data_IF_105758374172
#
_entry.id   IF_105758374172
#
_cell.length_a   1.000
_cell.length_b   1.000
_cell.length_c   1.000
_cell.angle_alpha   90.00
_cell.angle_beta   90.00
_cell.angle_gamma   90.00
#
_symmetry.space_group_name_H-M   'P 1'
#
loop_
_entity.id
_entity.type
_entity.pdbx_description
1 polymer ?
#
# COMPACT_ATOMS: atom_id res chain seq x y z
N UNK A 1 -7.12 70.33 31.15
CA UNK A 1 -5.33 70.36 30.31
C UNK A 1 -4.18 70.14 31.13
N UNK A 2 -4.69 69.43 32.86
CA UNK A 2 -3.68 68.92 33.86
C UNK A 2 -3.16 67.62 33.77
N UNK A 3 -3.83 66.36 32.70
CA UNK A 3 -3.61 65.16 32.36
C UNK A 3 -2.55 64.90 31.20
N UNK A 4 -2.47 65.53 30.07
CA UNK A 4 -1.73 65.77 28.98
C UNK A 4 -1.03 65.56 29.02
N UNK A 5 -0.17 66.93 30.33
CA UNK A 5 1.32 66.68 30.82
C UNK A 5 1.98 65.67 31.35
N UNK A 6 1.13 65.00 32.52
CA UNK A 6 1.84 64.16 32.96
C UNK A 6 1.85 62.31 32.11
N UNK A 7 1.14 62.50 30.96
CA UNK A 7 1.35 61.25 30.18
C UNK A 7 2.78 61.35 29.38
N UNK A 8 3.31 62.69 29.03
CA UNK A 8 4.62 62.82 28.44
C UNK A 8 5.51 62.67 28.81
N UNK A 9 5.61 63.54 30.43
CA UNK A 9 6.66 62.54 31.34
C UNK A 9 6.60 61.31 31.66
N UNK A 10 5.74 60.39 31.53
CA UNK A 10 5.53 59.09 32.04
C UNK A 10 6.76 57.83 30.67
N UNK A 11 6.10 58.56 29.70
CA UNK A 11 6.57 58.26 28.36
C UNK A 11 8.05 58.32 28.01
N UNK A 12 9.03 59.10 28.46
CA UNK A 12 10.46 59.54 28.63
C UNK A 12 10.87 59.06 29.83
N UNK A 13 10.29 58.73 31.36
CA UNK A 13 11.17 57.85 31.87
C UNK A 13 11.02 56.54 31.42
N UNK A 14 10.20 55.78 30.66
CA UNK A 14 10.19 54.22 30.33
C UNK A 14 11.39 54.13 29.33
N UNK A 15 11.30 55.38 28.35
CA UNK A 15 12.66 54.85 27.49
C UNK A 15 14.60 55.29 27.68
N UNK A 16 13.80 55.03 29.70
CA UNK A 16 15.65 54.95 30.28
C UNK A 16 16.54 53.66 30.87
N UNK A 17 15.38 52.63 30.35
CA UNK A 17 15.46 51.30 31.02
C UNK A 17 15.70 50.19 29.76
N UNK A 18 16.46 49.55 30.11
CA UNK A 18 17.27 48.35 29.11
C UNK A 18 17.35 48.63 27.86
N UNK A 19 17.98 49.32 26.89
CA UNK A 19 18.95 48.38 25.80
C UNK A 19 19.29 47.08 26.07
N UNK A 20 18.30 46.30 26.34
CA UNK A 20 18.45 45.25 26.08
C UNK A 20 18.96 44.41 24.68
N UNK A 21 20.36 44.31 23.97
CA UNK A 21 20.39 44.03 22.67
C UNK A 21 19.79 42.83 22.55
N UNK A 22 18.71 42.79 21.38
CA UNK A 22 18.23 41.97 21.10
C UNK A 22 19.08 41.00 20.20
N UNK A 23 19.32 40.29 21.09
CA UNK A 23 20.25 38.90 20.35
C UNK A 23 19.82 38.88 19.44
N UNK A 24 20.58 38.72 17.83
CA UNK A 24 20.41 38.52 16.25
C UNK A 24 20.12 37.27 16.42
N UNK A 25 17.96 37.12 16.49
CA UNK A 25 17.54 35.62 15.89
C UNK A 25 17.84 35.33 14.43
N UNK A 26 18.51 34.91 14.47
CA UNK A 26 19.11 34.07 13.14
C UNK A 26 17.40 33.47 12.39
N UNK A 27 16.78 33.59 11.36
CA UNK A 27 15.50 32.99 11.17
C UNK A 27 16.00 32.18 9.76
N UNK A 28 15.69 30.97 9.88
CA UNK A 28 16.06 30.22 8.59
C UNK A 28 14.47 29.90 8.15
N UNK A 29 14.05 30.07 7.37
CA UNK A 29 12.62 29.44 6.34
C UNK A 29 13.02 28.16 5.44
N UNK A 30 12.46 27.03 5.20
CA UNK A 30 12.75 26.03 4.70
C UNK A 30 11.32 26.15 4.19
N UNK A 31 10.61 26.49 3.04
CA UNK A 31 9.49 26.20 2.68
C UNK A 31 8.45 26.57 3.12
N UNK A 32 7.29 25.37 4.44
CA UNK A 32 6.61 24.93 5.13
C UNK A 32 7.34 25.58 7.06
N UNK A 33 8.31 25.41 6.89
CA UNK A 33 9.04 25.34 8.03
C UNK A 33 10.38 26.63 8.47
N UNK A 34 9.76 27.06 9.54
CA UNK A 34 10.87 28.55 10.02
C UNK A 34 11.49 27.87 11.16
N UNK A 35 12.38 28.56 11.14
CA UNK A 35 13.66 27.52 12.34
C UNK A 35 14.51 28.91 12.89
N UNK A 36 13.81 29.25 14.31
CA UNK A 36 14.24 30.40 14.67
C UNK A 36 15.75 29.90 15.78
N UNK A 37 16.82 29.90 15.31
CA UNK A 37 18.03 30.08 15.83
C UNK A 37 18.07 31.45 17.19
N UNK A 38 18.11 31.48 18.39
CA UNK A 38 18.65 32.05 19.73
C UNK A 38 20.06 31.67 20.55
N UNK A 39 20.03 32.08 21.15
CA UNK A 39 21.04 32.11 22.41
C UNK A 39 20.07 32.36 23.78
N UNK A 40 20.53 31.17 24.92
CA UNK A 40 19.87 31.21 26.38
C UNK A 40 20.88 32.74 26.85
N UNK A 41 20.10 32.91 28.23
CA UNK A 41 20.89 34.06 28.79
C UNK A 41 22.35 33.59 29.21
N UNK A 42 22.50 32.16 29.25
CA UNK A 42 23.87 31.38 29.39
C UNK A 42 24.67 31.24 28.41
N UNK A 43 24.07 31.89 27.29
CA UNK A 43 25.04 31.85 26.08
C UNK A 43 24.66 30.45 25.19
N UNK A 44 24.12 29.32 25.73
CA UNK A 44 23.61 28.04 24.73
C UNK A 44 22.51 28.20 23.49
N UNK A 45 23.27 27.55 22.46
CA UNK A 45 22.51 27.76 21.20
C UNK A 45 20.64 27.16 21.57
N UNK A 46 19.88 27.96 21.21
CA UNK A 46 18.58 26.99 20.88
C UNK A 46 17.89 27.34 19.82
N UNK A 47 17.40 26.28 19.36
CA UNK A 47 16.31 26.08 18.17
C UNK A 47 15.12 25.80 17.67
N UNK A 48 13.95 26.53 18.04
CA UNK A 48 12.60 26.57 18.17
C UNK A 48 12.18 26.38 16.36
N UNK A 49 11.55 25.18 15.94
CA UNK A 49 11.06 25.05 14.63
C UNK A 49 9.16 25.40 14.69
N UNK A 50 8.89 26.33 14.10
CA UNK A 50 6.97 26.40 13.89
C UNK A 50 7.05 26.13 12.21
N UNK A 51 5.59 25.79 12.35
CA UNK A 51 5.19 25.67 10.75
C UNK A 51 4.72 26.93 10.38
N UNK A 52 5.15 27.45 8.96
CA UNK A 52 4.52 28.32 8.38
C UNK A 52 3.23 27.93 7.71
N UNK A 53 2.29 29.06 8.42
CA UNK A 53 0.73 28.87 7.84
C UNK A 53 0.90 29.96 6.66
N UNK A 54 1.71 30.91 6.73
CA UNK A 54 0.95 31.95 5.79
C UNK A 54 2.02 31.09 4.19
N UNK A 55 2.93 30.39 4.40
CA UNK A 55 3.30 29.26 3.22
C UNK A 55 1.99 28.63 3.03
N UNK A 56 1.27 27.75 3.52
CA UNK A 56 0.28 26.95 3.68
C UNK A 56 -1.03 27.67 3.07
N UNK A 57 -1.41 28.34 3.47
CA UNK A 57 -2.50 29.25 3.05
C UNK A 57 -2.06 29.97 1.58
N UNK A 58 -0.88 30.14 1.25
CA UNK A 58 -0.53 30.64 -0.39
C UNK A 58 -0.74 29.66 -1.47
N UNK A 59 -0.20 28.56 -0.67
CA UNK A 59 -0.41 27.43 -1.60
C UNK A 59 -1.69 26.81 -1.52
N UNK A 60 -2.58 27.12 -0.87
CA UNK A 60 -3.85 26.74 -1.32
C UNK A 60 -5.00 27.76 -2.30
N UNK A 61 -4.13 28.39 -2.98
CA UNK A 61 -4.47 29.92 -3.91
C UNK A 61 -4.72 28.82 -5.25
N UNK A 62 -4.10 27.80 -5.26
CA UNK A 62 -4.23 26.60 -6.08
C UNK A 62 -5.06 25.84 -6.29
N UNK A 63 -6.04 25.28 -7.06
CA UNK A 63 -7.04 24.20 -7.03
C UNK A 63 -6.22 22.69 -7.19
N UNK A 64 -5.19 22.77 -8.24
CA UNK A 64 -4.36 21.30 -8.30
C UNK A 64 -2.80 21.63 -7.18
N UNK A 65 -2.92 20.50 -6.94
CA UNK A 65 -1.98 20.00 -6.47
C UNK A 65 -1.13 18.96 -6.86
N UNK A 66 -0.05 18.75 -7.24
CA UNK A 66 0.60 17.67 -7.88
C UNK A 66 1.66 17.13 -6.86
N UNK A 67 2.32 15.68 -6.51
CA UNK A 67 3.44 15.27 -5.78
C UNK A 67 4.01 14.30 -7.01
N UNK A 68 5.17 14.59 -7.23
CA UNK A 68 6.53 13.25 -7.76
C UNK A 68 6.76 12.15 -6.77
N UNK A 69 6.70 11.22 -7.05
CA UNK A 69 7.76 10.44 -6.71
C UNK A 69 7.05 9.94 -4.84
N UNK A 70 5.78 9.65 -4.76
CA UNK A 70 5.00 9.23 -3.45
C UNK A 70 5.21 7.96 -3.51
N UNK A 71 6.02 7.49 -2.15
CA UNK A 71 6.50 6.19 -1.90
C UNK A 71 5.60 5.23 -0.70
N UNK A 72 5.31 4.46 -0.76
CA UNK A 72 4.30 3.26 0.35
C UNK A 72 5.01 2.34 0.38
N UNK A 73 5.36 1.65 1.72
CA UNK A 73 6.29 0.68 2.26
C UNK A 73 4.51 0.46 3.33
N UNK A 74 4.65 -1.51 2.92
CA UNK A 74 4.09 -1.94 3.64
C UNK A 74 3.63 -3.53 3.82
N UNK A 75 2.62 -4.05 4.43
CA UNK A 75 2.50 -5.78 4.09
C UNK A 75 1.61 -6.03 3.39
N UNK A 76 1.35 -7.39 2.87
CA UNK A 76 0.80 -8.24 2.37
C UNK A 76 0.12 -8.83 2.86
N UNK A 77 -1.42 -8.67 2.66
CA UNK A 77 -1.79 -10.20 3.31
C UNK A 77 -2.83 -10.49 1.77
N UNK A 78 -3.60 -11.79 2.37
CA UNK A 78 -5.00 -11.79 1.46
C UNK A 78 -6.28 -12.60 2.20
N UNK A 79 -7.22 -12.27 1.87
CA UNK A 79 -7.70 -13.36 2.56
C UNK A 79 -8.31 -14.19 1.48
N UNK A 80 -8.11 -15.47 1.68
CA UNK A 80 -8.54 -17.24 1.23
C UNK A 80 -9.82 -17.19 0.95
N UNK A 81 -10.55 -17.69 -0.03
CA UNK A 81 -11.72 -18.55 0.02
C UNK A 81 -11.85 -19.43 -0.90
N UNK A 82 -10.78 -20.24 -1.16
CA UNK A 82 -10.33 -21.27 -2.32
C UNK A 82 -11.08 -22.24 -1.30
N UNK A 83 -11.90 -23.28 -2.31
CA UNK A 83 -12.65 -24.49 -2.14
C UNK A 83 -12.11 -25.59 -1.63
N UNK A 84 -11.41 -25.76 0.00
CA UNK A 84 -10.34 -26.88 0.04
C UNK A 84 -11.11 -27.66 0.19
N UNK A 85 -12.23 -28.14 0.90
CA UNK A 85 -13.44 -29.37 0.78
C UNK A 85 -13.15 -29.70 -0.17
N UNK A 86 -13.63 -29.48 -1.33
CA UNK A 86 -14.24 -29.51 -2.45
C UNK A 86 -12.90 -30.45 -3.26
N UNK A 87 -11.62 -29.63 -2.94
CA UNK A 87 -10.65 -30.01 -3.42
C UNK A 87 -10.13 -31.57 -3.18
N UNK A 88 -10.20 -31.72 -1.87
CA UNK A 88 -9.55 -33.01 -1.31
C UNK A 88 -10.60 -34.01 -1.67
N UNK A 89 -11.86 -33.81 -2.26
CA UNK A 89 -12.48 -34.75 -2.84
C UNK A 89 -12.60 -35.24 -4.09
N UNK A 90 -11.65 -34.06 -4.86
CA UNK A 90 -11.14 -34.35 -5.79
C UNK A 90 -9.94 -35.10 -6.32
N UNK A 91 -9.31 -35.18 -4.82
CA UNK A 91 -7.99 -36.02 -4.69
C UNK A 91 -8.38 -37.62 -4.50
N UNK A 92 -9.00 -37.20 -3.82
CA UNK A 92 -9.82 -38.70 -2.99
C UNK A 92 -10.24 -40.11 -4.38
N UNK A 93 -10.38 -39.24 -5.65
CA UNK A 93 -11.45 -39.97 -7.03
C UNK A 93 -10.29 -39.15 -7.89
N UNK A 94 -8.69 -39.35 -8.18
CA UNK A 94 -8.46 -39.11 -9.59
C UNK A 94 -8.33 -40.15 -10.42
N UNK A 95 -9.74 -39.83 -10.86
CA UNK A 95 -10.23 -40.51 -12.47
C UNK A 95 -10.31 -39.39 -13.01
N UNK A 96 -9.28 -39.96 -14.14
CA UNK A 96 -9.63 -39.47 -15.44
C UNK A 96 -10.88 -38.84 -15.92
N UNK A 97 -11.04 -37.62 -16.58
CA UNK A 97 -11.58 -37.20 -17.70
C UNK A 97 -13.29 -37.54 -17.34
N UNK A 98 -13.55 -38.76 -16.59
CA UNK A 98 -14.74 -39.10 -16.93
C UNK A 98 -15.64 -39.73 -15.44
N UNK A 99 -16.52 -38.71 -14.97
CA UNK A 99 -17.63 -38.37 -14.61
C UNK A 99 -18.16 -40.22 -14.86
N UNK A 100 -18.13 -40.99 -14.49
CA UNK A 100 -19.34 -42.41 -14.71
C UNK A 100 -20.67 -42.21 -14.19
N UNK A 101 -21.56 -41.68 -14.71
CA UNK A 101 -23.19 -41.19 -14.83
C UNK A 101 -23.74 -42.39 -15.64
N UNK A 102 -24.48 -43.39 -14.47
CA UNK A 102 -25.04 -44.41 -15.47
C UNK A 102 -26.32 -43.84 -16.08
N UNK A 103 -25.94 -43.07 -17.39
CA UNK A 103 -26.76 -43.13 -18.27
C UNK A 103 -26.37 -41.88 -19.64
N UNK A 104 -25.46 -41.67 -19.72
CA UNK A 104 -24.43 -41.19 -21.02
C UNK A 104 -23.22 -40.52 -20.78
N UNK A 105 -22.20 -41.04 -21.90
CA UNK A 105 -20.73 -40.87 -22.24
C UNK A 105 -20.61 -39.20 -22.28
N UNK A 106 -20.43 -38.18 -21.72
CA UNK A 106 -19.94 -37.01 -21.93
C UNK A 106 -18.45 -36.61 -21.41
N UNK A 107 -18.02 -36.47 -22.99
CA UNK A 107 -16.48 -36.46 -22.91
C UNK A 107 -15.78 -35.10 -22.59
N UNK A 108 -16.20 -35.10 -21.49
CA UNK A 108 -15.99 -33.66 -20.20
C UNK A 108 -14.15 -33.19 -21.17
N UNK A 109 -14.20 -32.44 -21.99
CA UNK A 109 -12.57 -31.50 -22.51
C UNK A 109 -12.64 -30.54 -21.17
N UNK A 110 -11.28 -31.02 -20.32
CA UNK A 110 -11.20 -29.87 -18.90
C UNK A 110 -10.54 -28.55 -20.31
N UNK A 111 -10.96 -27.92 -20.81
CA UNK A 111 -10.71 -26.35 -21.00
C UNK A 111 -11.03 -25.53 -19.89
N UNK A 112 -9.91 -25.56 -18.69
CA UNK A 112 -9.77 -24.31 -17.57
C UNK A 112 -9.76 -23.57 -18.52
N UNK A 113 -11.16 -22.95 -17.59
CA UNK A 113 -12.30 -21.89 -17.97
C UNK A 113 -11.77 -20.64 -16.87
N UNK A 114 -11.03 -19.05 -17.45
CA UNK A 114 -10.41 -18.36 -16.49
C UNK A 114 -12.14 -18.20 -15.61
N UNK A 115 -11.52 -17.67 -14.26
CA UNK A 115 -12.40 -17.48 -13.64
C UNK A 115 -13.32 -18.47 -12.78
N UNK A 116 -13.20 -19.81 -13.05
CA UNK A 116 -13.88 -21.04 -12.90
C UNK A 116 -12.27 -21.45 -10.94
N UNK A 117 -13.09 -21.35 -9.93
CA UNK A 117 -12.77 -21.60 -8.32
C UNK A 117 -13.38 -22.81 -7.83
N UNK A 118 -13.82 -23.75 -8.57
CA UNK A 118 -14.53 -24.91 -8.19
C UNK A 118 -13.57 -25.18 -7.54
N UNK A 119 -13.56 -26.50 -6.47
CA UNK A 119 -12.30 -27.69 -5.82
C UNK A 119 -11.97 -28.64 -7.03
N UNK A 120 -12.96 -28.78 -7.81
CA UNK A 120 -11.67 -29.16 -9.33
C UNK A 120 -10.59 -28.42 -9.92
N UNK A 121 -11.16 -26.83 -9.68
CA UNK A 121 -10.30 -25.96 -10.44
C UNK A 121 -9.19 -25.90 -9.59
N UNK A 122 -9.49 -25.59 -8.42
CA UNK A 122 -7.90 -25.49 -7.28
C UNK A 122 -7.43 -26.88 -7.23
N UNK A 123 -7.77 -28.20 -7.10
CA UNK A 123 -7.26 -29.63 -7.20
C UNK A 123 -6.21 -29.59 -8.72
N UNK A 124 -6.98 -29.43 -9.34
CA UNK A 124 -6.01 -29.02 -11.10
C UNK A 124 -4.67 -27.97 -11.06
N UNK A 125 -5.15 -26.74 -10.53
CA UNK A 125 -4.34 -26.07 -10.04
C UNK A 125 -3.39 -25.75 -8.85
N UNK A 126 -3.56 -26.62 -7.97
CA UNK A 126 -2.14 -27.16 -6.93
C UNK A 126 -3.17 -28.85 -6.64
N UNK A 127 -2.59 -29.57 -7.15
CA UNK A 127 -2.42 -31.04 -7.60
C UNK A 127 -2.57 -31.92 -5.80
N UNK A 128 -3.23 -32.53 -4.92
CA UNK A 128 -2.23 -33.15 -3.97
C UNK A 128 -2.91 -34.62 -3.90
N UNK A 129 -2.07 -35.45 -3.35
CA UNK A 129 -2.54 -36.68 -2.89
C UNK A 129 -3.80 -36.99 -1.63
N UNK A 130 -4.43 -38.19 -1.85
CA UNK A 130 -5.53 -38.27 -1.27
C UNK A 130 -4.77 -38.33 0.17
N UNK A 131 -3.45 -39.04 0.40
CA UNK A 131 -2.97 -39.23 1.99
C UNK A 131 -2.16 -37.79 2.69
N UNK A 132 -2.16 -36.57 1.56
CA UNK A 132 -1.62 -35.58 1.70
C UNK A 132 -2.50 -34.11 1.12
N UNK A 133 -3.71 -34.08 1.66
CA UNK A 133 -5.01 -33.06 0.81
C UNK A 133 -4.26 -31.75 0.90
N UNK A 134 -4.92 -31.05 -0.11
CA UNK A 134 -4.51 -29.85 -0.34
C UNK A 134 -5.46 -28.80 0.96
N UNK A 135 -4.77 -28.17 1.77
CA UNK A 135 -5.22 -26.86 2.57
C UNK A 135 -4.67 -25.40 2.60
N UNK A 136 -5.70 -24.73 3.63
CA UNK A 136 -5.41 -23.44 3.49
C UNK A 136 -3.87 -23.32 3.87
N UNK A 137 -3.07 -24.15 5.07
CA UNK A 137 -2.17 -24.10 5.57
C UNK A 137 -0.98 -23.83 4.20
N UNK A 138 -1.43 -24.56 3.03
CA UNK A 138 -0.39 -24.96 1.64
C UNK A 138 -0.04 -23.62 1.13
N UNK A 139 -0.99 -22.59 1.47
CA UNK A 139 -0.55 -20.95 0.68
C UNK A 139 -0.39 -19.97 1.67
N UNK A 140 -0.72 -20.18 3.14
CA UNK A 140 -0.13 -19.43 4.62
C UNK A 140 1.30 -18.72 4.34
N UNK A 141 1.03 -17.39 3.85
CA UNK A 141 2.03 -16.30 4.06
C UNK A 141 2.78 -16.41 5.34
N UNK A 142 3.75 -15.41 5.44
CA UNK A 142 4.74 -15.18 6.42
C UNK A 142 4.53 -13.61 6.41
N UNK A 143 3.75 -12.74 7.46
CA UNK A 143 3.11 -11.76 7.23
C UNK A 143 3.85 -10.53 7.40
N UNK A 144 5.05 -10.78 8.10
CA UNK A 144 5.92 -9.78 8.69
C UNK A 144 7.25 -9.74 7.30
N UNK A 145 6.93 -10.76 6.71
CA UNK A 145 8.36 -10.83 5.01
C UNK A 145 7.76 -10.57 3.80
N UNK A 146 6.11 -10.66 3.43
CA UNK A 146 5.44 -9.95 2.87
C UNK A 146 5.16 -8.69 2.86
N UNK A 147 6.02 -8.06 1.66
CA UNK A 147 6.38 -6.71 1.92
C UNK A 147 5.95 -6.02 0.35
N UNK A 148 4.69 -4.95 0.42
CA UNK A 148 5.00 -4.38 -0.51
C UNK A 148 5.77 -2.91 -0.22
N UNK A 149 5.86 -2.46 -2.00
CA UNK A 149 6.76 -1.03 -2.69
C UNK A 149 5.88 -1.04 -3.68
N UNK A 150 5.34 0.38 -2.88
CA UNK A 150 4.77 0.83 -4.14
C UNK A 150 5.56 2.41 -4.46
N UNK A 151 5.22 2.83 -5.80
CA UNK A 151 6.12 3.84 -6.07
C UNK A 151 4.37 5.05 -7.39
N UNK A 152 4.45 5.89 -6.89
CA UNK A 152 3.14 6.92 -7.29
C UNK A 152 4.32 7.94 -8.05
N UNK A 153 4.17 7.40 -9.11
CA UNK A 153 4.99 8.74 -10.34
C UNK A 153 4.64 9.96 -10.18
N UNK A 154 3.30 10.13 -10.45
CA UNK A 154 2.15 11.56 -9.71
C UNK A 154 1.21 11.18 -9.07
N UNK A 155 0.69 11.72 -8.56
CA UNK A 155 -0.54 11.98 -7.51
C UNK A 155 -0.57 13.48 -7.28
N UNK A 156 -1.95 13.60 -7.48
CA UNK A 156 -2.83 14.62 -7.82
C UNK A 156 -3.88 14.97 -7.03
N UNK A 157 -4.07 16.07 -6.05
CA UNK A 157 -5.31 16.74 -5.52
C UNK A 157 -5.23 17.71 -6.07
N UNK A 158 -6.87 17.59 -5.87
CA UNK A 158 -7.76 18.76 -6.95
C UNK A 158 -8.77 19.01 -6.14
N UNK A 159 -8.77 20.22 -5.46
CA UNK A 159 -9.94 20.76 -4.67
C UNK A 159 -11.31 21.01 -5.17
N UNK A 160 -12.35 20.46 -4.32
CA UNK A 160 -13.58 20.52 -4.57
C UNK A 160 -13.99 21.37 -3.75
N UNK A 161 -14.15 21.39 -2.84
CA UNK A 161 -14.71 22.45 -1.73
C UNK A 161 -13.73 23.04 -0.24
N UNK A 162 -13.23 24.48 -0.90
CA UNK A 162 -12.44 25.01 0.14
C UNK A 162 -11.47 24.39 0.68
N UNK A 163 -10.91 23.44 0.22
CA UNK A 163 -9.66 22.31 0.34
C UNK A 163 -9.81 21.70 1.43
N UNK A 164 -11.42 21.35 2.32
CA UNK A 164 -11.82 20.25 2.86
C UNK A 164 -11.85 19.20 2.22
N UNK A 165 -12.72 19.05 0.98
CA UNK A 165 -13.11 18.20 0.22
C UNK A 165 -12.61 18.15 -1.01
N UNK A 166 -11.82 17.14 -1.38
CA UNK A 166 -10.83 16.91 -2.59
C UNK A 166 -10.45 15.62 -3.10
N UNK A 167 -10.80 15.52 -4.26
CA UNK A 167 -10.48 14.17 -5.48
C UNK A 167 -9.11 13.97 -5.33
N UNK A 168 -8.38 12.67 -5.03
CA UNK A 168 -6.98 12.42 -4.99
C UNK A 168 -6.74 11.32 -6.08
N UNK A 169 -6.13 11.62 -7.57
CA UNK A 169 -6.09 10.32 -8.35
C UNK A 169 -4.13 10.58 -8.63
N UNK A 170 -3.98 9.13 -8.87
CA UNK A 170 -2.41 8.50 -9.24
C UNK A 170 -2.29 7.74 -10.12
N UNK A 171 -0.93 7.52 -10.59
CA UNK A 171 -0.22 6.63 -11.61
C UNK A 171 0.45 6.26 -10.88
N UNK A 172 1.00 4.79 -10.41
CA UNK A 172 1.70 4.48 -10.07
C UNK A 172 1.83 2.69 -10.32
N UNK A 173 3.44 2.30 -9.31
CA UNK A 173 3.41 0.80 -9.87
C UNK A 173 3.11 0.16 -8.06
N UNK A 174 2.99 -0.59 -8.52
CA UNK A 174 2.82 -1.33 -6.89
C UNK A 174 3.34 -2.95 -6.88
N UNK A 175 4.28 -2.74 -5.88
CA UNK A 175 4.99 -4.27 -6.39
C UNK A 175 4.89 -5.17 -4.90
N UNK A 176 4.24 -6.29 -5.13
CA UNK A 176 3.73 -7.09 -3.70
C UNK A 176 4.84 -8.20 -4.21
N UNK A 177 5.27 -8.18 -3.07
CA UNK A 177 6.01 -10.04 -2.66
C UNK A 177 4.87 -10.41 -1.51
N UNK A 178 5.13 -11.52 -1.72
CA UNK A 178 4.46 -12.59 -1.10
C UNK A 178 4.87 -13.77 -0.69
N UNK A 179 5.62 -13.71 1.01
CA UNK A 179 6.39 -15.00 0.99
C UNK A 179 5.72 -15.81 1.53
N UNK A 180 5.63 -17.23 1.46
CA UNK A 180 5.22 -18.53 1.56
C UNK A 180 5.79 -18.96 3.00
N UNK A 181 4.99 -19.52 3.76
CA UNK A 181 5.43 -20.54 4.91
C UNK A 181 6.30 -21.83 4.38
N UNK A 182 5.51 -22.50 3.67
CA UNK A 182 5.40 -24.18 3.24
C UNK A 182 6.52 -24.17 1.56
N UNK A 183 7.08 -24.58 1.87
CA UNK A 183 8.22 -25.12 0.45
C UNK A 183 7.06 -25.47 -0.97
N UNK A 184 6.33 -24.27 -1.58
CA UNK A 184 5.66 -24.50 -2.77
C UNK A 184 6.20 -24.06 -4.02
N UNK A 185 6.24 -24.86 -4.79
CA UNK A 185 6.59 -24.58 -6.65
C UNK A 185 5.20 -24.22 -7.48
N UNK A 186 5.83 -22.92 -8.23
CA UNK A 186 5.01 -22.62 -9.25
C UNK A 186 6.02 -23.06 -10.79
N UNK A 187 5.08 -24.28 -11.30
CA UNK A 187 5.46 -24.41 -12.39
C UNK A 187 4.88 -23.81 -13.58
N UNK A 188 5.76 -23.52 -14.45
CA UNK A 188 5.27 -22.63 -15.43
C UNK A 188 4.53 -23.16 -16.31
N UNK A 189 3.40 -23.03 -16.87
CA UNK A 189 2.57 -23.84 -17.56
C UNK A 189 1.36 -23.16 -18.22
N UNK A 190 0.98 -23.39 -19.60
CA UNK A 190 -0.93 -23.45 -19.79
C UNK A 190 -1.60 -24.02 -19.60
N UNK A 191 -2.17 -24.20 -18.36
CA UNK A 191 -1.99 -23.56 -16.87
C UNK A 191 -0.89 -23.85 -16.22
N UNK A 192 -0.69 -22.53 -15.26
CA UNK A 192 0.18 -22.99 -14.25
C UNK A 192 -0.28 -23.58 -12.83
N UNK A 193 0.67 -24.56 -12.94
CA UNK A 193 0.31 -25.87 -11.36
C UNK A 193 1.22 -25.13 -10.55
N UNK A 194 1.22 -25.76 -9.15
CA UNK A 194 1.59 -25.09 -7.64
C UNK A 194 1.79 -26.52 -6.66
N UNK A 195 2.77 -27.16 -6.95
CA UNK A 195 3.07 -28.20 -6.48
C UNK A 195 3.96 -28.05 -5.25
N UNK A 196 3.95 -29.18 -4.05
CA UNK A 196 4.84 -29.00 -2.96
C UNK A 196 5.93 -29.43 -3.41
N UNK A 197 7.20 -28.88 -3.34
CA UNK A 197 8.45 -29.12 -3.32
C UNK A 197 8.96 -30.28 -2.33
N UNK A 198 9.95 -31.22 -2.54
CA UNK A 198 10.53 -31.83 -1.75
C UNK A 198 11.94 -31.12 -1.19
N UNK A 199 12.66 -29.96 -1.53
CA UNK A 199 13.75 -29.23 -1.55
C UNK A 199 13.22 -27.90 -0.13
N UNK A 200 13.57 -27.52 1.02
CA UNK A 200 13.48 -27.03 1.89
C UNK A 200 14.31 -25.23 1.27
N UNK A 201 13.02 -24.40 1.53
CA UNK A 201 13.63 -23.16 0.90
C UNK A 201 13.53 -22.09 2.39
N UNK A 202 15.00 -21.41 2.59
CA UNK A 202 15.10 -20.27 3.20
C UNK A 202 14.26 -19.10 2.50
N UNK A 203 14.17 -18.95 1.33
CA UNK A 203 12.97 -17.87 0.87
C UNK A 203 12.39 -18.68 -0.36
N UNK A 204 11.15 -18.56 -0.29
CA UNK A 204 9.92 -18.99 -1.10
C UNK A 204 8.93 -17.71 -1.42
N UNK A 205 8.78 -16.73 -2.37
CA UNK A 205 7.78 -15.74 -2.68
C UNK A 205 7.49 -15.91 -4.15
N UNK A 206 6.26 -15.17 -4.36
CA UNK A 206 5.56 -14.99 -5.80
C UNK A 206 5.65 -13.07 -5.35
N UNK A 207 6.18 -12.34 -6.59
CA UNK A 207 6.33 -11.17 -6.61
C UNK A 207 5.26 -10.90 -7.71
N UNK A 208 4.28 -10.15 -7.39
CA UNK A 208 3.34 -9.19 -8.65
C UNK A 208 3.25 -8.10 -8.54
N UNK A 209 3.83 -7.23 -10.05
CA UNK A 209 3.56 -5.93 -9.73
C UNK A 209 2.76 -5.37 -10.73
N UNK A 210 1.83 -4.31 -10.89
CA UNK A 210 0.52 -3.82 -11.32
C UNK A 210 1.12 -2.37 -11.73
N UNK A 211 1.06 -2.08 -12.78
CA UNK A 211 0.66 -0.18 -12.70
C UNK A 211 -1.13 -0.19 -12.66
N UNK A 212 -0.77 0.55 -11.26
CA UNK A 212 -2.83 1.50 -10.84
C UNK A 212 -2.58 2.38 -11.21
N UNK A 213 -3.89 2.77 -10.52
CA UNK A 213 -4.78 4.59 -10.82
C UNK A 213 -5.52 4.17 -9.57
N UNK A 214 -5.43 4.73 -8.58
CA UNK A 214 -6.17 5.06 -7.74
C UNK A 214 -7.02 6.23 -7.74
N UNK A 215 -8.71 6.56 -7.31
CA UNK A 215 -9.67 7.60 -7.18
C UNK A 215 -10.02 7.62 -5.57
N UNK A 216 -10.09 8.72 -5.03
CA UNK A 216 -10.29 8.58 -4.02
C UNK A 216 -11.06 10.40 -3.44
N UNK A 217 -11.66 10.09 -2.70
CA UNK A 217 -12.37 11.12 -2.27
C UNK A 217 -11.61 11.61 -0.70
N UNK A 218 -11.17 12.99 -0.61
CA UNK A 218 -10.15 13.16 0.05
C UNK A 218 -10.68 13.82 1.52
N UNK A 219 -11.19 14.22 2.88
CA UNK A 219 -11.51 14.87 3.74
C UNK A 219 -10.26 15.59 3.99
N UNK A 220 -9.99 16.96 4.23
CA UNK A 220 -8.80 17.44 5.10
C UNK A 220 -9.73 18.39 6.44
N UNK A 221 -9.14 18.12 7.64
CA UNK A 221 -9.91 18.71 8.69
C UNK A 221 -9.61 20.46 8.52
N UNK A 222 -8.13 20.55 8.21
CA UNK A 222 -7.35 21.92 8.43
C UNK A 222 -6.76 22.11 7.52
N UNK A 223 -7.14 22.68 6.29
CA UNK A 223 -5.73 22.52 5.14
C UNK A 223 -4.44 24.08 5.40
N UNK A 224 -4.89 24.68 6.30
CA UNK A 224 -4.17 25.87 6.72
C UNK A 224 -3.16 25.27 7.72
N UNK A 225 -3.12 24.73 8.29
CA UNK A 225 -2.49 24.03 9.52
C UNK A 225 -1.94 22.23 8.97
N UNK A 226 -0.96 21.93 7.79
CA UNK A 226 -0.90 20.83 7.62
C UNK A 226 -0.59 19.59 8.65
N UNK A 227 -0.02 20.25 9.81
CA UNK A 227 1.07 19.77 10.28
C UNK A 227 0.13 19.69 11.96
N UNK A 228 -0.94 19.63 11.77
CA UNK A 228 -1.95 19.42 12.74
C UNK A 228 -3.61 19.21 12.20
N UNK A 229 -3.09 18.83 10.63
CA UNK A 229 -4.57 18.01 9.92
C UNK A 229 -4.81 16.47 10.13
N UNK A 230 -6.37 16.70 10.60
CA UNK A 230 -6.54 15.28 10.33
C UNK A 230 -6.77 14.69 8.46
N UNK A 231 -6.44 14.13 7.95
CA UNK A 231 -7.11 13.48 6.31
C UNK A 231 -7.51 11.83 7.08
N UNK A 232 -8.70 11.99 5.97
CA UNK A 232 -8.93 10.68 5.83
C UNK A 232 -9.68 10.54 3.64
N UNK A 233 -9.03 9.29 3.27
CA UNK A 233 -9.19 8.96 2.02
C UNK A 233 -10.01 8.04 1.78
N UNK A 234 -11.04 7.73 0.95
CA UNK A 234 -11.30 7.10 0.32
C UNK A 234 -11.97 6.66 -1.55
N UNK A 235 -11.99 5.46 -1.70
CA UNK A 235 -12.17 5.01 -2.82
C UNK A 235 -11.53 4.00 -3.77
N UNK A 236 -11.71 4.02 -5.03
CA UNK A 236 -11.49 2.54 -5.80
C UNK A 236 -10.00 2.93 -6.16
N UNK A 237 -9.15 1.52 -6.58
CA UNK A 237 -8.27 1.34 -7.16
C UNK A 237 -8.82 0.15 -8.45
N UNK A 238 -7.96 0.57 -9.87
CA UNK A 238 -7.77 -0.25 -10.81
C UNK A 238 -6.37 -0.38 -11.08
N UNK A 239 -5.92 -1.98 -11.58
CA UNK A 239 -4.69 -1.77 -11.99
C UNK A 239 -4.02 -2.98 -12.78
N UNK A 240 -3.13 -2.85 -13.68
CA UNK A 240 -3.42 -4.28 -14.68
C UNK A 240 -1.85 -5.05 -14.39
N UNK A 241 -1.47 -6.01 -14.56
CA UNK A 241 -0.54 -7.10 -13.85
C UNK A 241 0.86 -6.79 -15.35
N UNK A 242 1.88 -5.83 -15.18
CA UNK A 242 2.93 -6.02 -15.68
C UNK A 242 3.90 -7.15 -15.57
N UNK A 243 4.28 -7.65 -14.45
CA UNK A 243 5.39 -8.83 -14.28
C UNK A 243 4.84 -9.23 -13.42
N UNK A 244 5.28 -10.29 -13.36
CA UNK A 244 5.46 -11.63 -11.69
C UNK A 244 6.51 -12.24 -12.32
N UNK A 245 6.82 -12.80 -10.98
CA UNK A 245 8.15 -13.38 -10.59
C UNK A 245 8.05 -14.13 -8.92
N UNK A 246 8.04 -15.76 -9.51
CA UNK A 246 8.79 -16.91 -8.56
C UNK A 246 10.53 -16.22 -7.98
N UNK A 247 10.83 -16.32 -6.63
CA UNK A 247 11.78 -16.63 -6.62
C UNK A 247 12.15 -17.32 -5.13
N UNK A 248 12.74 -18.13 -5.52
CA UNK A 248 13.18 -19.80 -4.34
C UNK A 248 14.61 -19.46 -4.25
N UNK A 249 14.99 -20.05 -2.78
CA UNK A 249 16.59 -20.01 -2.26
C UNK A 249 16.17 -21.11 -1.40
N UNK A 250 17.85 -21.91 -2.28
CA UNK A 250 17.88 -23.69 -0.77
C UNK A 250 19.14 -23.63 -1.28
N UNK A 251 19.65 -24.50 -0.21
CA UNK A 251 21.09 -25.07 -0.35
C UNK A 251 21.05 -25.63 -1.36
N UNK A 252 20.49 -27.09 -1.85
CA UNK A 252 20.63 -27.90 -2.73
C UNK A 252 20.53 -27.18 -4.28
N UNK A 253 19.36 -25.90 -4.34
CA UNK A 253 19.50 -25.02 -5.99
C UNK A 253 20.15 -23.83 -6.05
N UNK A 254 20.33 -23.55 -4.86
CA UNK A 254 20.81 -21.91 -4.93
C UNK A 254 19.60 -21.08 -5.23
N UNK A 255 19.82 -19.73 -5.74
CA UNK A 255 18.73 -19.15 -6.13
C UNK A 255 18.03 -19.31 -7.63
N UNK A 256 17.10 -19.58 -7.39
CA UNK A 256 16.13 -19.54 -8.36
C UNK A 256 15.40 -18.88 -8.68
N UNK A 257 14.95 -17.64 -9.71
CA UNK A 257 14.22 -16.77 -10.60
C UNK A 257 13.50 -17.36 -11.55
N UNK A 258 12.01 -17.29 -11.39
CA UNK A 258 11.25 -17.67 -12.48
C UNK A 258 10.50 -16.40 -12.93
N UNK A 259 9.85 -16.35 -14.53
CA UNK A 259 9.57 -15.02 -14.48
C UNK A 259 8.10 -15.59 -15.38
N UNK A 260 6.75 -15.76 -14.74
CA UNK A 260 5.59 -16.02 -15.65
C UNK A 260 4.63 -15.29 -15.50
N UNK A 261 3.41 -15.49 -16.46
CA UNK A 261 2.27 -15.30 -15.65
C UNK A 261 1.39 -15.93 -14.61
N UNK A 262 2.12 -17.20 -14.08
CA UNK A 262 1.79 -17.99 -13.08
C UNK A 262 0.28 -17.85 -12.53
N UNK A 263 -0.81 -18.12 -14.08
CA UNK A 263 -2.49 -17.68 -13.67
C UNK A 263 -2.53 -16.41 -12.65
N UNK A 264 -2.15 -15.63 -12.75
CA UNK A 264 -2.10 -14.26 -11.52
C UNK A 264 -3.35 -13.41 -12.79
N UNK A 265 -4.35 -12.64 -11.86
CA UNK A 265 -4.98 -12.21 -13.07
C UNK A 265 -4.88 -10.59 -13.38
N UNK A 266 -5.01 -10.48 -14.85
CA UNK A 266 -4.15 -9.79 -14.90
C UNK A 266 -5.10 -8.00 -15.14
N UNK A 267 -5.95 -8.19 -14.63
CA UNK A 267 -6.71 -7.21 -14.07
C UNK A 267 -6.94 -7.31 -12.13
N UNK A 268 -6.82 -6.06 -11.68
CA UNK A 268 -7.10 -5.72 -10.41
C UNK A 268 -7.47 -4.60 -9.93
N UNK A 269 -8.77 -5.20 -9.58
CA UNK A 269 -9.63 -4.01 -8.81
C UNK A 269 -10.25 -4.31 -7.48
N UNK A 270 -10.08 -3.02 -6.44
CA UNK A 270 -10.26 -2.73 -5.12
C UNK A 270 -10.95 -1.54 -4.62
N UNK A 271 -11.02 -1.50 -3.50
CA UNK A 271 -10.77 -0.31 -2.67
C UNK A 271 -9.55 -0.24 -1.99
N UNK A 272 -9.51 1.50 -2.09
CA UNK A 272 -8.19 1.87 -1.24
C UNK A 272 -8.65 2.74 -0.20
N UNK A 273 -7.60 3.36 0.69
CA UNK A 273 -7.87 4.19 1.91
C UNK A 273 -6.83 4.68 2.27
N UNK A 274 -7.14 6.16 3.14
CA UNK A 274 -5.88 6.52 3.51
C UNK A 274 -6.71 7.21 5.14
N UNK A 275 -5.80 7.12 6.27
CA UNK A 275 -6.09 7.80 6.93
C UNK A 275 -4.19 8.60 7.34
N UNK A 276 -4.47 10.11 7.94
CA UNK A 276 -3.23 10.54 8.00
C UNK A 276 -4.05 11.49 9.37
N UNK A 277 -2.24 11.82 10.21
CA UNK A 277 -2.20 13.28 10.94
C UNK A 277 -0.85 13.49 10.97
N UNK A 278 -0.75 14.88 10.21
CA UNK A 278 -0.19 15.44 10.35
C UNK A 278 0.94 14.99 9.29
N UNK A 279 2.30 14.66 9.94
CA UNK A 279 2.86 14.02 9.01
C UNK A 279 2.95 12.41 8.92
N UNK A 280 2.60 11.72 9.44
CA UNK A 280 2.10 10.57 9.87
C UNK A 280 0.68 10.01 8.71
N UNK A 281 1.00 9.30 7.50
CA UNK A 281 0.29 8.73 6.38
C UNK A 281 0.03 7.33 6.41
N UNK A 282 -0.91 6.66 6.57
CA UNK A 282 -1.24 5.18 6.64
C UNK A 282 -2.26 5.19 5.43
N UNK A 283 -2.05 3.89 4.49
CA UNK A 283 -2.54 3.54 3.19
C UNK A 283 -3.65 1.80 3.53
N UNK A 284 -4.04 2.16 3.11
CA UNK A 284 -4.83 0.58 3.16
C UNK A 284 -5.54 -0.02 1.67
N UNK A 285 -5.35 -0.71 0.72
CA UNK A 285 -6.00 -1.44 -0.16
C UNK A 285 -6.21 -2.64 -0.27
N UNK A 286 -7.12 -3.02 -0.58
CA UNK A 286 -8.11 -4.11 -0.59
C UNK A 286 -8.73 -4.88 -2.20
N UNK A 287 -8.21 -5.70 -2.56
CA UNK A 287 -8.82 -6.36 -3.90
C UNK A 287 -10.44 -6.71 -3.67
N UNK A 288 -10.78 -6.51 -4.46
CA UNK A 288 -12.46 -7.15 -4.99
C UNK A 288 -12.08 -8.66 -5.97
N UNK A 289 -10.86 -8.56 -6.61
CA UNK A 289 -10.80 -9.49 -7.46
C UNK A 289 -9.97 -10.68 -6.71
N UNK A 290 -9.67 -11.42 -7.32
CA UNK A 290 -8.62 -12.44 -6.66
C UNK A 290 -7.79 -12.45 -7.46
N UNK A 291 -6.60 -12.87 -6.45
CA UNK A 291 -5.33 -12.92 -7.34
C UNK A 291 -4.91 -13.88 -8.34
N UNK A 292 -5.61 -15.38 -8.50
CA UNK A 292 -5.47 -15.81 -9.50
C UNK A 292 -6.43 -15.85 -10.04
N UNK A 293 -6.74 -15.82 -11.45
CA UNK A 293 -7.70 -16.41 -12.77
C UNK A 293 -8.28 -17.49 -12.40
N UNK A 294 -7.61 -18.35 -11.65
CA UNK A 294 -8.09 -19.80 -12.22
C UNK A 294 -7.43 -20.97 -10.19
N UNK A 295 -8.26 -21.51 -9.70
CA UNK A 295 -8.49 -22.52 -9.16
C UNK A 295 -8.24 -21.74 -7.58
N UNK A 296 -7.12 -20.64 -7.46
CA UNK A 296 -7.13 -20.05 -5.80
C UNK A 296 -7.92 -18.94 -5.98
N UNK A 297 -8.96 -18.45 -4.58
CA UNK A 297 -9.83 -17.45 -4.71
C UNK A 297 -9.17 -16.74 -3.23
N UNK A 298 -8.46 -16.22 -3.63
CA UNK A 298 -7.33 -15.34 -2.56
C UNK A 298 -7.72 -14.12 -2.84
N UNK A 299 -7.95 -13.25 -2.04
CA UNK A 299 -8.70 -11.54 -2.42
C UNK A 299 -7.21 -10.76 -1.53
N UNK A 300 -6.38 -10.31 -2.13
CA UNK A 300 -5.12 -9.42 -1.34
C UNK A 300 -5.61 -8.36 -0.70
N UNK A 301 -5.09 -7.89 0.24
CA UNK A 301 -5.17 -6.77 0.44
C UNK A 301 -3.43 -6.11 0.99
N UNK A 302 -3.47 -5.21 1.42
CA UNK A 302 -2.11 -4.47 1.70
C UNK A 302 -2.46 -3.37 2.60
N UNK A 303 -1.44 -2.69 3.91
CA UNK A 303 -1.32 -1.90 4.85
C UNK A 303 0.13 -1.18 5.31
N UNK A 304 -0.09 -0.22 5.35
CA UNK A 304 1.12 0.73 5.35
C UNK A 304 1.43 1.87 5.47
N UNK A 305 2.62 2.90 6.03
CA UNK A 305 2.93 4.08 5.43
C UNK A 305 3.18 4.39 4.34
N UNK A 306 2.43 5.88 3.97
CA UNK A 306 3.03 6.20 3.08
C UNK A 306 3.96 7.82 3.02
N UNK A 307 5.04 7.62 2.11
CA UNK A 307 5.79 8.91 2.24
C UNK A 307 5.79 10.01 1.11
N UNK A 308 5.80 11.15 1.12
CA UNK A 308 5.69 12.26 0.55
C UNK A 308 4.58 12.52 -0.23
N UNK A 309 3.32 12.09 0.08
CA UNK A 309 2.10 12.05 -0.14
C UNK A 309 1.47 13.46 0.19
N UNK A 310 -0.11 13.84 -0.07
CA UNK A 310 -0.33 14.68 0.55
C UNK A 310 -0.74 14.64 1.69
#
# INVERSE_FOLDING_TARGET
>A
MKYRILLTLLTIFLSAGAFAQQAAIDTIQIKGLIIVKGKTAEGKSVFKAYQDTAYARQKLKKNLHTKWLVLDLGFNNYRDKSDYPAAMIMSLHPGNGQQYYPGGSYIQSYANKSFDYSGQALNNFAPRMASEPLSPAEFKLIPSKSINFNVWVIMQRLNLVKHKLNLIYALGLEMNNYRFARNITYVPGYSTTVIRDSVDFSKNKLFAQYVSIPLMLNFNSNPARPGRSFEVSLGVQGGYLLKSRTKQVSEERGKVRLTDDFSLNKWRFGLTGEVAYGPIKLYSNFALTPLHDYGLEQYPFSVGFRFNGF
#
